data_IF_022674151214
#
_entry.id   IF_022674151214
#
_cell.length_a   1.000
_cell.length_b   1.000
_cell.length_c   1.000
_cell.angle_alpha   90.00
_cell.angle_beta   90.00
_cell.angle_gamma   90.00
#
_symmetry.space_group_name_H-M   'P 1'
#
loop_
_entity.id
_entity.type
_entity.pdbx_description
1 polymer ?
#
# COMPACT_ATOMS: atom_id res chain seq x y z
N UNK A 1 -14.62 0.09 2.13
CA UNK A 1 -15.59 -0.41 1.45
C UNK A 1 -15.74 -1.75 0.83
N UNK A 2 -17.24 -2.18 0.21
CA UNK A 2 -16.87 -3.36 -0.66
C UNK A 2 -16.46 -3.48 -1.70
N UNK A 3 -15.21 -4.01 -2.14
CA UNK A 3 -14.54 -3.81 -3.27
C UNK A 3 -13.86 -5.67 -3.43
N UNK A 4 -13.78 -5.97 -4.64
CA UNK A 4 -13.01 -7.13 -5.31
C UNK A 4 -12.36 -7.19 -6.27
N UNK A 5 -10.59 -7.54 -5.63
CA UNK A 5 -9.83 -7.74 -6.69
C UNK A 5 -9.54 -8.89 -6.90
N UNK A 6 -8.86 -8.85 -8.11
CA UNK A 6 -9.05 -10.51 -9.33
C UNK A 6 -7.60 -10.02 -10.19
N UNK A 7 -7.43 -11.04 -10.42
CA UNK A 7 -6.16 -11.40 -11.61
C UNK A 7 -7.36 -11.68 -12.82
N UNK A 8 -7.92 -11.13 -14.31
CA UNK A 8 -8.51 -12.11 -15.13
C UNK A 8 -7.58 -11.85 -16.20
N UNK A 9 -8.81 -12.50 -16.93
CA UNK A 9 -7.90 -12.28 -18.75
C UNK A 9 -9.06 -11.41 -19.84
N UNK A 10 -8.03 -10.08 -19.77
CA UNK A 10 -8.81 -9.25 -20.43
C UNK A 10 -8.19 -8.89 -21.38
N UNK A 11 -8.38 -9.11 -23.00
CA UNK A 11 -8.03 -8.03 -24.45
C UNK A 11 -7.10 -9.18 -24.31
N UNK A 12 -7.25 -10.92 -24.02
CA UNK A 12 -5.76 -12.35 -23.69
C UNK A 12 -5.43 -11.89 -23.29
N UNK A 13 -5.43 -10.89 -22.01
CA UNK A 13 -4.07 -10.28 -20.92
C UNK A 13 -4.46 -10.79 -19.75
N UNK A 14 -3.54 -11.39 -18.75
CA UNK A 14 -3.66 -11.48 -17.31
C UNK A 14 -3.96 -9.74 -17.00
N UNK A 15 -4.75 -8.98 -16.13
CA UNK A 15 -5.12 -8.15 -15.88
C UNK A 15 -5.08 -7.75 -14.04
N UNK A 16 -4.98 -7.25 -13.50
CA UNK A 16 -5.55 -6.56 -12.32
C UNK A 16 -6.88 -6.33 -12.62
N UNK A 17 -7.93 -6.91 -11.71
CA UNK A 17 -9.52 -6.31 -12.02
C UNK A 17 -9.99 -6.15 -11.00
N UNK A 18 -10.40 -4.64 -10.77
CA UNK A 18 -11.21 -4.04 -9.73
C UNK A 18 -12.63 -4.21 -10.05
N UNK A 19 -13.57 -4.45 -9.07
CA UNK A 19 -14.82 -4.29 -9.48
C UNK A 19 -15.20 -4.96 -10.97
N UNK A 20 -14.36 -5.79 -11.19
CA UNK A 20 -14.70 -6.19 -12.98
C UNK A 20 -14.43 -5.72 -13.96
N UNK A 21 -13.64 -4.20 -13.47
CA UNK A 21 -13.20 -3.64 -14.42
C UNK A 21 -11.34 -3.74 -14.29
N UNK A 22 -10.64 -3.82 -15.59
CA UNK A 22 -8.93 -3.91 -15.87
C UNK A 22 -8.59 -2.14 -14.95
N UNK A 23 -7.80 -2.46 -14.59
CA UNK A 23 -7.13 -1.06 -13.95
C UNK A 23 -5.45 -1.41 -14.17
N UNK A 24 -4.82 -0.25 -14.49
CA UNK A 24 -3.34 -0.11 -14.17
C UNK A 24 -2.91 -0.12 -12.96
N UNK A 25 -2.65 -0.80 -11.69
CA UNK A 25 -1.69 -0.22 -10.61
C UNK A 25 -0.72 0.99 -10.95
N UNK A 26 -0.94 1.94 -10.38
CA UNK A 26 0.02 3.24 -10.73
C UNK A 26 0.61 3.54 -9.11
N UNK A 27 1.30 3.15 -8.83
CA UNK A 27 1.95 2.87 -7.49
C UNK A 27 3.42 3.90 -7.49
N UNK A 28 2.89 4.56 -5.93
CA UNK A 28 4.72 4.88 -6.04
C UNK A 28 5.32 4.22 -4.18
N UNK A 29 6.12 4.12 -4.45
CA UNK A 29 6.46 3.44 -3.23
C UNK A 29 6.81 4.88 -2.06
N UNK A 30 6.43 4.16 -0.71
CA UNK A 30 6.33 4.71 0.57
C UNK A 30 7.16 4.59 1.47
N UNK A 31 7.73 4.89 1.80
CA UNK A 31 9.23 4.34 2.67
C UNK A 31 8.69 4.46 4.74
N UNK A 32 7.88 5.79 4.52
CA UNK A 32 7.69 5.96 5.76
C UNK A 32 8.90 6.27 6.65
N UNK A 33 9.83 7.46 5.64
CA UNK A 33 10.97 8.41 6.54
C UNK A 33 10.10 9.14 6.64
N UNK A 34 10.61 9.83 8.13
CA UNK A 34 10.64 11.27 8.74
C UNK A 34 11.33 11.69 9.56
N UNK A 35 11.36 12.95 8.74
CA UNK A 35 12.96 13.45 9.35
C UNK A 35 13.27 13.45 10.78
N UNK A 36 12.10 13.78 11.22
CA UNK A 36 12.04 14.47 12.99
C UNK A 36 12.06 13.07 13.82
N UNK A 37 11.68 11.50 13.64
CA UNK A 37 10.83 10.72 14.07
C UNK A 37 11.35 9.43 13.51
N UNK A 38 12.34 9.23 12.21
CA UNK A 38 12.29 8.38 10.91
C UNK A 38 11.61 7.35 10.97
N UNK A 39 10.80 6.58 11.53
CA UNK A 39 9.66 5.87 10.93
C UNK A 39 8.39 6.76 11.86
N UNK A 40 8.69 7.40 12.92
CA UNK A 40 6.91 7.77 13.62
C UNK A 40 7.00 8.75 13.12
N UNK A 41 5.31 8.83 12.64
CA UNK A 41 4.94 10.04 11.61
C UNK A 41 4.58 11.35 13.29
N UNK A 42 5.12 12.85 12.54
CA UNK A 42 4.88 13.44 14.26
C UNK A 42 3.22 13.34 14.55
N UNK A 43 2.60 13.46 13.56
CA UNK A 43 1.22 14.22 14.00
C UNK A 43 0.11 13.13 12.51
N UNK A 44 -0.65 13.43 12.45
CA UNK A 44 -2.06 12.98 11.82
C UNK A 44 -1.98 13.85 10.71
N UNK A 45 -1.78 14.34 10.10
CA UNK A 45 -1.29 16.07 9.32
C UNK A 45 -0.28 15.28 8.53
N UNK A 46 0.77 15.05 9.43
CA UNK A 46 1.97 14.52 8.54
C UNK A 46 1.34 13.06 7.90
N UNK A 47 0.96 12.18 8.64
CA UNK A 47 0.26 10.66 7.92
C UNK A 47 -0.33 10.94 6.76
N UNK A 48 -1.12 11.82 6.24
CA UNK A 48 -2.19 12.11 5.00
C UNK A 48 -1.07 13.04 4.17
N UNK A 49 -0.53 13.71 4.57
CA UNK A 49 0.36 14.87 3.79
C UNK A 49 1.30 13.63 2.37
N UNK A 50 2.00 12.78 2.35
CA UNK A 50 2.14 11.48 1.48
C UNK A 50 1.37 11.35 0.71
N UNK A 51 0.28 10.49 1.10
CA UNK A 51 -0.78 9.75 0.63
C UNK A 51 -1.90 11.24 -0.23
N UNK A 52 -1.85 11.93 0.27
CA UNK A 52 -2.56 13.30 -0.45
C UNK A 52 -2.10 13.82 -2.10
N UNK A 53 -0.46 14.06 -1.73
CA UNK A 53 0.33 14.20 -2.63
C UNK A 53 0.48 13.51 -3.44
N UNK A 54 0.74 11.57 -3.25
CA UNK A 54 0.49 10.94 -4.13
C UNK A 54 -1.07 10.69 -5.19
N UNK A 55 -1.45 11.22 -4.45
CA UNK A 55 -3.25 11.37 -4.81
C UNK A 55 -3.35 12.54 -6.02
N UNK A 56 -2.70 13.83 -5.47
CA UNK A 56 -2.88 14.91 -6.16
C UNK A 56 -2.21 14.45 -7.62
N UNK A 57 -0.83 13.70 -7.35
CA UNK A 57 -0.41 13.31 -8.88
C UNK A 57 -0.56 12.35 -9.81
N UNK A 58 -1.84 11.89 -9.18
CA UNK A 58 -2.41 11.39 -10.16
C UNK A 58 -2.33 9.73 -9.88
N UNK A 59 -1.58 9.22 -8.84
CA UNK A 59 -1.20 8.08 -8.27
C UNK A 59 -2.60 7.47 -7.83
N UNK A 60 -2.94 5.71 -8.29
CA UNK A 60 -4.03 5.04 -7.78
C UNK A 60 -3.95 3.94 -6.61
N UNK A 61 -2.43 4.01 -6.14
CA UNK A 61 -1.68 2.92 -5.31
C UNK A 61 -0.78 3.32 -4.35
N UNK A 62 -0.52 2.86 -3.49
CA UNK A 62 0.39 3.04 -2.78
C UNK A 62 1.06 1.99 -2.55
N UNK A 63 2.64 1.61 -2.55
CA UNK A 63 3.06 0.58 -2.08
C UNK A 63 3.71 0.56 0.07
N UNK A 64 3.64 0.28 0.49
CA UNK A 64 4.05 0.90 1.73
C UNK A 64 5.11 -0.30 1.39
N UNK A 65 6.66 0.33 1.79
CA UNK A 65 7.70 -0.39 2.19
C UNK A 65 8.28 -1.45 3.14
N UNK A 66 8.27 -2.38 3.19
CA UNK A 66 8.84 -3.61 4.07
C UNK A 66 8.28 -2.58 5.53
N UNK A 67 7.35 -2.26 6.02
CA UNK A 67 7.15 -1.52 7.58
C UNK A 67 5.21 -2.00 7.55
N UNK A 68 4.36 -1.83 8.81
CA UNK A 68 3.67 -1.37 9.13
C UNK A 68 3.42 -0.43 9.51
N UNK A 69 1.97 0.32 8.91
CA UNK A 69 1.80 1.95 9.55
C UNK A 69 0.62 1.75 10.57
N UNK A 70 0.60 2.78 11.22
CA UNK A 70 -0.63 2.96 12.02
C UNK A 70 -2.24 2.96 11.44
N UNK A 71 -3.00 2.31 12.11
CA UNK A 71 -4.55 1.93 11.51
C UNK A 71 -4.73 3.75 11.03
N UNK A 72 -4.53 4.33 11.13
CA UNK A 72 -4.62 5.96 10.78
C UNK A 72 -4.08 6.12 9.45
N UNK A 73 -3.43 5.52 9.34
CA UNK A 73 -2.74 5.76 7.99
C UNK A 73 -3.72 4.97 6.79
N UNK A 74 -3.92 3.40 7.33
CA UNK A 74 -4.72 2.82 6.08
C UNK A 74 -6.11 3.57 5.89
N UNK A 75 -7.01 4.11 7.09
CA UNK A 75 -7.84 4.72 7.44
C UNK A 75 -7.89 6.07 6.00
N UNK A 76 -7.02 6.59 6.34
CA UNK A 76 -6.56 8.05 5.00
C UNK A 76 -6.27 6.89 3.44
N UNK A 77 -5.68 6.82 3.73
CA UNK A 77 -5.62 5.97 2.41
C UNK A 77 -7.28 5.55 1.70
N UNK A 78 -7.92 5.01 2.39
CA UNK A 78 -9.27 4.28 2.33
C UNK A 78 -9.91 5.60 1.96
N UNK A 79 -9.79 6.31 2.60
CA UNK A 79 -10.71 7.90 2.36
C UNK A 79 -10.63 8.77 1.61
N UNK A 80 -8.98 8.64 1.16
CA UNK A 80 -8.29 9.31 -0.50
C UNK A 80 -8.81 8.00 -1.76
N UNK A 81 -8.96 6.93 -1.10
CA UNK A 81 -9.64 6.26 -2.54
C UNK A 81 -8.42 6.03 -3.10
N UNK A 82 -7.05 5.21 -2.10
CA UNK A 82 -5.88 4.85 -2.99
C UNK A 82 -5.97 3.17 -3.02
N UNK A 83 -5.43 2.50 -3.45
CA UNK A 83 -5.10 1.16 -3.48
C UNK A 83 -3.55 1.05 -2.54
N UNK A 84 -3.91 -0.21 -1.30
CA UNK A 84 -2.74 -0.09 -0.76
C UNK A 84 -1.85 -1.67 -0.53
N UNK A 85 -1.09 -1.43 -1.53
CA UNK A 85 -0.20 -2.91 -1.10
C UNK A 85 1.01 -2.49 -0.09
N UNK A 86 1.04 -3.70 0.60
CA UNK A 86 1.14 -3.98 2.30
C UNK A 86 2.87 -4.70 1.55
N UNK A 87 3.66 -4.22 1.70
CA UNK A 87 4.78 -5.06 2.02
C UNK A 87 4.92 -6.29 3.10
N UNK A 88 4.99 -7.44 3.02
CA UNK A 88 6.13 -7.71 4.30
C UNK A 88 6.49 -7.54 5.24
N UNK A 89 6.97 -7.00 6.58
CA UNK A 89 8.22 -6.63 7.10
C UNK A 89 9.16 -8.13 6.95
N UNK A 90 10.31 -7.36 6.40
CA UNK A 90 11.71 -7.79 6.48
C UNK A 90 11.80 -8.32 8.07
N UNK A 91 12.34 -9.54 8.51
CA UNK A 91 13.17 -9.82 9.73
C UNK A 91 14.14 -10.27 9.36
N UNK A 92 15.32 -10.55 9.92
CA UNK A 92 16.60 -11.00 9.93
C UNK A 92 16.16 -12.86 10.53
N UNK A 93 15.11 -13.74 9.80
CA UNK A 93 14.92 -14.86 10.15
C UNK A 93 14.69 -15.45 9.29
N UNK A 94 15.63 -16.35 8.34
CA UNK A 94 15.83 -17.05 6.95
C UNK A 94 15.88 -19.02 7.17
N UNK A 95 15.16 -19.03 8.56
CA UNK A 95 15.23 -20.18 8.61
C UNK A 95 13.61 -21.10 8.53
N UNK A 96 12.96 -22.10 8.99
CA UNK A 96 12.01 -22.80 9.08
C UNK A 96 10.68 -21.41 9.94
N UNK A 97 10.94 -20.98 10.76
CA UNK A 97 10.41 -20.28 11.56
C UNK A 97 9.73 -18.80 10.72
N UNK A 98 10.57 -18.04 10.49
CA UNK A 98 10.40 -17.53 8.99
C UNK A 98 9.48 -17.51 8.09
N UNK A 99 9.66 -18.80 7.31
CA UNK A 99 9.08 -19.62 6.07
C UNK A 99 7.39 -19.58 6.77
N UNK A 100 7.31 -19.83 7.98
CA UNK A 100 6.17 -20.42 8.52
C UNK A 100 5.14 -19.34 9.08
N UNK A 101 5.68 -17.97 9.36
CA UNK A 101 5.39 -16.63 9.57
C UNK A 101 4.42 -16.09 8.38
N UNK A 102 5.30 -16.42 7.34
CA UNK A 102 4.85 -16.03 6.00
C UNK A 102 3.19 -16.70 5.28
N UNK A 103 3.73 -17.78 5.67
CA UNK A 103 1.90 -18.68 5.08
C UNK A 103 1.11 -18.93 6.08
#
# INVERSE_FOLDING_TARGET
GMRQLKVDKVGGYQKLVLNGKPFFSLAMLDQGFWPDGLYTQPSDAALTFDLKAQKDLGFNAVRKHIKVESPRWYYHADRLGLLVWQDFVNADIDNDAGKNAFL
#
